data_IF_939115597757
#
_entry.id   IF_939115597757
#
_cell.length_a   1.000
_cell.length_b   1.000
_cell.length_c   1.000
_cell.angle_alpha   90.00
_cell.angle_beta   90.00
_cell.angle_gamma   90.00
#
_symmetry.space_group_name_H-M   'P 1'
#
loop_
_entity.id
_entity.type
_entity.pdbx_description
1 polymer ?
#
# COMPACT_ATOMS: atom_id res chain seq x y z
N UNK A 1 28.03 -1.91 10.16
CA UNK A 1 27.68 -2.92 8.99
C UNK A 1 26.28 -2.82 8.70
N UNK A 2 25.51 -2.08 7.98
CA UNK A 2 24.10 -2.43 8.07
C UNK A 2 23.69 -3.12 6.88
N UNK A 3 23.14 -4.64 7.48
CA UNK A 3 22.87 -5.80 6.05
C UNK A 3 22.01 -5.72 5.10
N UNK A 4 22.66 -4.96 4.08
CA UNK A 4 21.74 -4.24 2.98
C UNK A 4 20.91 -5.45 2.19
N UNK A 5 20.54 -6.93 2.80
CA UNK A 5 19.97 -7.69 2.32
C UNK A 5 18.30 -7.54 2.49
N UNK A 6 18.30 -7.26 3.49
CA UNK A 6 16.54 -7.14 4.46
C UNK A 6 15.45 -6.04 3.62
N UNK A 7 15.83 -4.60 3.71
CA UNK A 7 15.17 -3.57 3.11
C UNK A 7 15.23 -3.77 1.74
N UNK A 8 16.14 -4.54 1.36
CA UNK A 8 15.80 -4.25 -0.47
C UNK A 8 15.12 -5.04 -1.23
N UNK A 9 14.80 -6.20 -0.19
CA UNK A 9 13.91 -7.15 -0.87
C UNK A 9 12.47 -7.27 -0.75
N UNK A 10 11.94 -6.06 -0.07
CA UNK A 10 10.87 -6.15 0.23
C UNK A 10 9.58 -5.01 -0.63
N UNK A 11 10.53 -4.26 -1.08
CA UNK A 11 9.59 -3.26 -2.64
C UNK A 11 9.93 -3.42 -3.42
N UNK A 12 10.85 -4.86 -4.05
CA UNK A 12 11.55 -5.35 -5.08
C UNK A 12 9.81 -5.77 -5.97
N UNK A 13 8.81 -5.88 -5.52
CA UNK A 13 7.33 -5.95 -6.09
C UNK A 13 6.85 -5.12 -6.53
N UNK A 14 7.24 -3.53 -6.04
CA UNK A 14 6.97 -1.78 -6.50
C UNK A 14 7.57 -2.06 -7.44
N UNK A 15 9.25 -2.67 -7.47
CA UNK A 15 10.54 -1.81 -8.45
C UNK A 15 10.23 -3.19 -9.47
N UNK A 16 9.87 -4.23 -9.66
CA UNK A 16 9.80 -5.08 -10.64
C UNK A 16 8.89 -5.03 -11.73
N UNK A 17 7.98 -4.34 -11.49
CA UNK A 17 6.30 -4.24 -12.46
C UNK A 17 7.01 -3.14 -12.78
N UNK A 18 8.34 -2.08 -12.71
CA UNK A 18 8.71 -0.90 -13.33
C UNK A 18 9.52 -0.91 -14.25
N UNK A 19 9.43 -2.16 -15.03
CA UNK A 19 11.12 -2.15 -16.11
C UNK A 19 10.54 -1.38 -17.22
N UNK A 20 8.90 -0.89 -17.55
CA UNK A 20 8.58 0.27 -18.87
C UNK A 20 8.77 1.91 -17.98
N UNK A 21 9.15 2.39 -16.74
CA UNK A 21 8.79 3.27 -16.28
C UNK A 21 9.97 4.25 -15.57
N UNK A 22 10.24 5.23 -16.74
CA UNK A 22 11.42 5.95 -16.37
C UNK A 22 10.87 7.15 -15.69
N UNK A 23 10.16 7.15 -14.59
CA UNK A 23 9.60 8.49 -13.97
C UNK A 23 9.56 8.91 -12.55
N UNK A 24 9.80 8.14 -11.76
CA UNK A 24 10.12 8.32 -10.72
C UNK A 24 11.52 8.08 -10.00
N UNK A 25 12.23 9.35 -9.85
CA UNK A 25 13.40 9.24 -9.55
C UNK A 25 14.23 7.90 -8.60
N UNK A 26 14.76 7.93 -8.58
CA UNK A 26 15.07 6.47 -7.15
C UNK A 26 15.72 7.29 -5.75
N UNK A 27 15.24 8.76 -5.93
CA UNK A 27 15.50 9.47 -4.76
C UNK A 27 13.95 9.10 -4.25
N UNK A 28 12.91 9.86 -5.12
CA UNK A 28 11.28 9.38 -4.74
C UNK A 28 10.98 8.39 -3.67
N UNK A 29 11.63 7.02 -4.83
CA UNK A 29 11.02 5.66 -4.16
C UNK A 29 11.40 5.69 -2.97
N UNK A 30 13.15 6.10 -2.62
CA UNK A 30 13.86 5.95 -1.64
C UNK A 30 13.43 7.02 -0.77
N UNK A 31 12.52 7.88 -1.08
CA UNK A 31 11.52 8.85 0.02
C UNK A 31 10.13 8.38 0.80
N UNK A 32 9.38 7.94 -0.07
CA UNK A 32 8.40 7.01 -0.06
C UNK A 32 9.05 5.87 0.38
N UNK A 33 9.62 4.86 0.40
CA UNK A 33 10.49 3.94 1.05
C UNK A 33 10.93 4.19 2.48
N UNK A 34 11.52 4.85 2.80
CA UNK A 34 11.71 5.83 3.95
C UNK A 34 10.60 6.41 5.01
N UNK A 35 9.70 6.72 4.38
CA UNK A 35 8.02 7.19 4.82
C UNK A 35 7.34 6.05 5.47
N UNK A 36 7.18 5.08 4.71
CA UNK A 36 6.81 3.85 4.62
C UNK A 36 6.82 2.78 5.58
N UNK A 37 8.16 2.71 5.99
CA UNK A 37 9.03 1.79 6.72
C UNK A 37 8.62 1.60 8.09
N UNK A 38 8.48 2.94 8.91
CA UNK A 38 7.91 2.96 10.04
C UNK A 38 6.46 2.60 10.38
N UNK A 39 5.41 2.28 9.17
CA UNK A 39 4.24 1.81 9.24
C UNK A 39 4.40 0.30 9.28
N UNK A 40 5.12 0.03 8.04
CA UNK A 40 4.86 -1.35 8.15
C UNK A 40 5.55 -1.80 9.50
N UNK A 41 6.71 -1.57 9.67
CA UNK A 41 7.38 -2.11 11.03
C UNK A 41 6.64 -2.37 12.43
N UNK A 42 5.45 -1.16 12.42
CA UNK A 42 4.63 -1.30 13.77
C UNK A 42 3.43 -2.13 13.17
N UNK A 43 2.78 -2.02 12.12
CA UNK A 43 1.67 -2.95 11.85
C UNK A 43 2.37 -4.55 11.73
N UNK A 44 3.79 -5.14 11.40
CA UNK A 44 4.42 -6.25 11.24
C UNK A 44 4.34 -6.36 13.32
N UNK A 45 4.93 -5.69 13.70
CA UNK A 45 4.55 -5.85 15.65
C UNK A 45 3.48 -6.26 16.36
N UNK A 46 2.81 -5.57 15.50
CA UNK A 46 0.57 -5.77 16.41
C UNK A 46 0.28 -6.66 15.62
N UNK A 47 0.69 -7.05 14.33
CA UNK A 47 0.55 -8.36 14.11
C UNK A 47 1.51 -9.80 14.31
N UNK A 48 2.31 -9.43 15.18
CA UNK A 48 2.82 -10.33 15.66
C UNK A 48 4.23 -11.02 14.92
N UNK A 49 4.06 -10.23 13.27
CA UNK A 49 5.14 -11.02 12.59
C UNK A 49 6.48 -11.53 12.62
N UNK A 50 6.88 -12.23 12.72
CA UNK A 50 8.60 -12.55 12.70
C UNK A 50 9.35 -11.85 11.72
N UNK A 51 10.80 -11.92 11.96
CA UNK A 51 11.53 -11.33 10.82
C UNK A 51 12.04 -12.11 10.14
N UNK A 52 11.10 -13.93 10.17
CA UNK A 52 10.76 -14.68 8.93
C UNK A 52 10.05 -14.16 8.12
N UNK A 53 8.72 -14.55 9.11
CA UNK A 53 7.11 -13.87 8.00
C UNK A 53 7.77 -12.51 7.12
N UNK A 54 8.60 -11.68 8.03
CA UNK A 54 8.86 -11.23 6.97
C UNK A 54 9.71 -10.83 5.96
N UNK A 55 10.41 -12.39 5.81
CA UNK A 55 10.83 -12.27 4.76
C UNK A 55 10.20 -13.06 3.47
N UNK A 56 8.53 -13.46 3.64
CA UNK A 56 7.85 -13.81 2.46
C UNK A 56 8.01 -13.04 1.62
N UNK A 57 8.15 -13.32 0.31
CA UNK A 57 8.04 -12.87 -0.85
C UNK A 57 7.36 -12.10 -1.37
N UNK A 58 7.74 -10.98 -1.83
CA UNK A 58 7.01 -10.59 -3.61
C UNK A 58 5.99 -10.20 -3.90
N UNK A 59 4.82 -10.88 -3.16
CA UNK A 59 3.59 -11.29 -3.83
C UNK A 59 2.53 -11.07 -2.68
N UNK A 60 1.59 -10.35 -3.33
CA UNK A 60 0.55 -9.44 -2.40
C UNK A 60 -0.44 -10.99 -1.94
N UNK A 61 -0.42 -12.13 -2.54
CA UNK A 61 -0.91 -13.21 -1.95
C UNK A 61 -0.20 -13.95 -0.97
N UNK A 62 1.04 -13.62 -0.72
CA UNK A 62 1.89 -14.33 0.15
C UNK A 62 2.17 -13.56 1.33
N UNK A 63 1.46 -12.01 1.54
CA UNK A 63 1.21 -11.45 2.92
C UNK A 63 0.28 -11.59 4.02
N UNK A 64 0.94 -11.77 4.94
CA UNK A 64 -0.15 -11.52 6.16
C UNK A 64 -1.38 -10.99 5.85
N UNK A 65 -2.34 -10.94 6.04
CA UNK A 65 -3.93 -10.72 5.90
C UNK A 65 -3.87 -9.81 7.00
N UNK A 66 -3.61 -9.44 8.24
CA UNK A 66 -3.53 -8.69 9.56
C UNK A 66 -2.41 -7.63 9.08
N UNK A 67 -1.39 -8.03 8.16
CA UNK A 67 -0.65 -7.14 7.54
C UNK A 67 -0.80 -5.85 6.34
N UNK A 68 -1.56 -6.69 5.69
CA UNK A 68 -1.80 -6.18 4.71
C UNK A 68 -2.86 -5.28 4.85
N UNK A 69 -3.96 -5.62 6.00
CA UNK A 69 -5.48 -4.41 6.31
C UNK A 69 -4.34 -3.32 7.20
N UNK A 70 -3.41 -3.73 8.16
CA UNK A 70 -3.09 -2.80 9.06
C UNK A 70 -1.84 -1.70 7.96
N UNK A 71 -1.91 -2.17 6.81
CA UNK A 71 -0.87 -0.83 5.99
C UNK A 71 -1.43 -0.42 5.40
N UNK A 72 -2.63 -0.68 4.65
CA UNK A 72 -3.56 0.09 4.07
C UNK A 72 -4.55 1.08 5.05
N UNK A 73 -4.70 0.56 6.44
CA UNK A 73 -5.28 1.49 7.45
C UNK A 73 -4.65 2.53 7.74
N UNK A 74 -3.28 2.30 7.68
CA UNK A 74 -2.13 3.34 8.94
C UNK A 74 -1.81 4.11 7.35
N UNK A 75 -1.77 4.01 5.95
CA UNK A 75 -1.68 4.43 5.07
C UNK A 75 -2.75 5.86 4.55
N UNK A 76 -4.12 5.32 5.49
CA UNK A 76 -5.13 5.96 5.21
C UNK A 76 -6.20 5.70 3.56
N UNK A 77 -5.50 4.32 3.21
CA UNK A 77 -5.95 4.11 1.82
C UNK A 77 -7.97 3.21 2.40
N UNK A 78 -7.50 2.85 3.52
CA UNK A 78 -9.19 1.96 4.27
C UNK A 78 -9.35 2.86 5.98
N UNK A 79 -10.54 3.39 6.00
CA UNK A 79 -10.51 3.91 7.23
C UNK A 79 -10.69 2.39 8.53
N UNK A 80 -11.04 2.49 9.64
CA UNK A 80 -10.52 1.69 10.41
C UNK A 80 -11.84 0.60 10.71
N UNK A 81 -12.62 0.18 9.93
CA UNK A 81 -13.79 -0.54 9.80
C UNK A 81 -13.06 -1.56 8.39
N UNK A 82 -11.85 -0.55 7.35
CA UNK A 82 -11.24 -1.61 6.77
C UNK A 82 -12.36 -1.14 5.36
N UNK A 83 -13.45 -0.06 5.18
CA UNK A 83 -13.61 0.77 4.30
C UNK A 83 -13.20 1.41 3.40
N UNK A 84 -13.39 1.88 2.21
CA UNK A 84 -12.57 2.75 1.10
C UNK A 84 -13.17 3.88 1.84
N UNK A 85 -12.25 4.87 1.92
CA UNK A 85 -12.93 5.87 2.54
C UNK A 85 -12.19 7.10 1.47
N UNK A 86 -13.07 8.00 0.30
CA UNK A 86 -11.97 8.90 -0.22
C UNK A 86 -11.31 10.30 0.13
N UNK A 87 -12.36 10.73 1.19
CA UNK A 87 -11.43 11.76 2.23
C UNK A 87 -10.28 11.50 2.69
N UNK A 88 -10.81 10.01 3.18
CA UNK A 88 -9.16 10.16 4.30
C UNK A 88 -7.99 9.68 3.40
N UNK A 89 -8.61 8.90 2.23
CA UNK A 89 -7.10 8.85 0.99
C UNK A 89 -7.38 9.96 0.91
N UNK A 90 -7.83 11.46 -0.01
CA UNK A 90 -7.39 12.60 0.00
C UNK A 90 -6.60 13.25 1.02
N UNK A 91 -6.80 13.09 1.95
CA UNK A 91 -5.86 13.34 3.24
C UNK A 91 -4.83 12.87 3.64
N UNK A 92 -4.39 11.61 3.43
CA UNK A 92 -3.17 11.00 3.03
C UNK A 92 -2.25 11.31 2.05
N UNK A 93 -2.83 11.09 0.85
CA UNK A 93 -1.81 11.49 -0.05
C UNK A 93 -2.04 13.12 -0.54
N UNK A 94 -2.10 14.11 0.61
CA UNK A 94 -1.65 15.36 0.54
C UNK A 94 -0.54 15.83 1.78
N UNK A 95 -0.61 14.74 2.52
CA UNK A 95 0.57 13.95 3.39
C UNK A 95 1.98 13.79 2.57
N UNK A 96 1.49 12.63 2.35
CA UNK A 96 2.77 12.17 1.21
C UNK A 96 3.22 12.77 0.27
N UNK A 97 2.60 13.68 -0.73
CA UNK A 97 2.77 13.71 -1.74
C UNK A 97 3.70 15.21 -2.46
N UNK A 98 3.25 16.15 -1.49
CA UNK A 98 3.30 17.92 -1.89
C UNK A 98 2.83 18.70 -2.62
N UNK A 99 2.78 17.43 -4.21
CA UNK A 99 2.46 17.87 -5.08
C UNK A 99 0.60 17.49 -5.12
N UNK A 100 -0.19 18.59 -5.13
CA UNK A 100 -1.35 18.58 -5.25
C UNK A 100 -1.67 17.64 -6.89
N UNK A 101 -1.42 17.93 -7.93
CA UNK A 101 -1.83 17.59 -9.18
C UNK A 101 -1.42 15.78 -9.19
N UNK A 102 -0.05 15.84 -9.31
CA UNK A 102 -0.12 14.00 -8.52
C UNK A 102 -0.92 13.40 -7.95
N UNK A 103 -1.06 13.85 -6.53
CA UNK A 103 -2.59 13.44 -5.38
C UNK A 103 -3.57 13.75 -6.13
N UNK A 104 -4.32 14.12 -6.72
CA UNK A 104 -5.49 14.17 -7.61
C UNK A 104 -5.72 13.49 -8.31
N UNK A 105 -4.66 13.09 -9.47
CA UNK A 105 -4.50 11.51 -10.42
C UNK A 105 -4.62 10.43 -9.68
N UNK A 106 -3.69 9.91 -8.63
CA UNK A 106 -3.54 9.38 -7.78
C UNK A 106 -4.86 8.98 -7.27
N UNK A 107 -5.65 9.81 -6.67
CA UNK A 107 -6.75 9.59 -5.97
C UNK A 107 -7.57 9.22 -6.97
N UNK A 108 -7.96 10.06 -7.83
CA UNK A 108 -9.01 9.82 -9.43
C UNK A 108 -8.95 8.14 -9.78
N UNK A 109 -7.63 7.27 -9.41
CA UNK A 109 -7.48 6.36 -10.45
C UNK A 109 -7.58 5.24 -8.98
N UNK A 110 -7.36 5.95 -8.21
CA UNK A 110 -7.74 4.77 -6.77
C UNK A 110 -9.58 4.56 -6.77
N UNK A 111 -10.25 5.99 -7.04
CA UNK A 111 -11.81 5.90 -6.59
C UNK A 111 -11.88 5.19 -8.10
N UNK A 112 -11.57 5.12 -9.04
CA UNK A 112 -12.26 4.51 -10.38
C UNK A 112 -12.01 3.07 -10.44
N UNK A 113 -11.02 2.80 -9.99
CA UNK A 113 -10.42 1.45 -9.84
C UNK A 113 -11.64 0.62 -8.59
N UNK A 114 -11.86 1.37 -7.58
CA UNK A 114 -12.22 0.82 -6.12
C UNK A 114 -13.72 0.71 -7.01
N UNK A 115 -14.29 1.97 -7.63
CA UNK A 115 -15.83 1.46 -8.15
C UNK A 115 -15.84 0.49 -8.98
N UNK A 116 -15.18 0.48 -9.99
CA UNK A 116 -15.11 -1.09 -11.10
C UNK A 116 -14.88 -2.38 -10.14
N UNK A 117 -14.42 -2.30 -8.96
CA UNK A 117 -14.03 -3.55 -8.44
C UNK A 117 -14.58 -4.57 -7.24
N UNK A 118 -15.06 -3.44 -6.35
CA UNK A 118 -15.25 -3.57 -5.11
C UNK A 118 -16.44 -2.78 -4.48
N UNK A 119 -16.84 -2.92 -3.33
CA UNK A 119 -17.65 -2.01 -2.90
C UNK A 119 -17.56 -2.04 -0.86
N UNK A 120 -18.04 -0.68 -0.51
CA UNK A 120 -18.22 -0.48 1.07
C UNK A 120 -19.47 -1.71 1.62
N UNK A 121 -19.84 -2.51 0.91
CA UNK A 121 -21.21 -3.61 1.18
C UNK A 121 -20.28 -4.54 2.73
N UNK A 122 -21.14 -5.19 3.54
CA UNK A 122 -20.86 -6.66 4.39
C UNK A 122 -19.78 -5.82 5.09
N UNK A 123 -19.46 -5.95 6.49
CA UNK A 123 -18.63 -5.53 8.01
C UNK A 123 -18.43 -6.90 8.08
N UNK A 124 -18.10 -7.86 7.84
CA UNK A 124 -17.55 -9.11 8.02
C UNK A 124 -16.49 -9.53 7.71
N UNK A 125 -15.43 -10.07 8.23
CA UNK A 125 -14.02 -10.59 7.77
C UNK A 125 -13.78 -10.67 6.47
N UNK A 126 -14.61 -11.52 5.62
CA UNK A 126 -14.30 -11.72 4.28
C UNK A 126 -14.36 -10.49 3.44
N UNK A 127 -15.63 -9.99 3.31
CA UNK A 127 -16.06 -8.51 2.85
C UNK A 127 -14.71 -7.50 3.21
N UNK A 128 -13.98 -7.29 4.41
CA UNK A 128 -13.03 -6.85 4.35
C UNK A 128 -11.93 -6.69 4.20
N UNK A 129 -11.19 -8.50 3.80
CA UNK A 129 -10.64 -8.68 2.85
C UNK A 129 -9.98 -8.35 1.53
N UNK A 130 -11.76 -9.07 1.13
CA UNK A 130 -11.81 -8.55 -0.62
C UNK A 130 -11.94 -7.22 -0.62
N UNK A 131 -11.66 -6.03 0.29
CA UNK A 131 -11.59 -4.70 0.04
C UNK A 131 -10.51 -4.26 -0.04
N UNK A 132 -9.43 -5.03 0.91
CA UNK A 132 -7.69 -4.97 0.89
C UNK A 132 -7.19 -5.71 -0.64
N UNK A 133 -7.47 -6.98 -0.88
CA UNK A 133 -7.04 -7.46 -1.84
C UNK A 133 -7.26 -6.59 -3.37
N UNK A 134 -8.76 -5.79 -3.51
CA UNK A 134 -9.09 -4.76 -4.39
C UNK A 134 -8.43 -3.74 -4.00
N UNK A 135 -7.57 -3.27 -3.18
CA UNK A 135 -6.86 -2.33 -3.16
C UNK A 135 -5.73 -2.49 -3.52
N UNK A 136 -5.10 -3.56 -3.22
CA UNK A 136 -3.70 -3.78 -3.68
C UNK A 136 -3.38 -3.78 -5.13
N UNK A 137 -4.83 -4.32 -5.69
CA UNK A 137 -4.70 -4.64 -6.90
C UNK A 137 -4.43 -2.87 -7.66
N UNK A 138 -5.88 -1.99 -7.39
CA UNK A 138 -6.06 -0.98 -7.59
C UNK A 138 -4.57 -0.35 -7.49
N UNK A 139 -3.83 -0.64 -6.37
CA UNK A 139 -2.40 -0.05 -6.23
C UNK A 139 -1.52 -0.45 -7.30
N UNK A 140 -1.35 -1.46 -7.69
CA UNK A 140 -0.72 -1.99 -8.94
C UNK A 140 -1.04 -1.57 -10.62
N UNK A 141 -2.13 -1.19 -10.32
CA UNK A 141 -2.83 -0.83 -11.56
C UNK A 141 -2.71 0.89 -11.47
N UNK A 142 -2.61 1.40 -10.83
CA UNK A 142 -2.30 3.16 -10.94
C UNK A 142 -0.89 3.06 -12.06
N UNK A 143 -1.47 4.24 -13.00
CA UNK A 143 -0.53 4.74 -14.11
C UNK A 143 -0.60 6.10 -13.94
N UNK A 144 1.01 6.29 -14.83
CA UNK A 144 1.36 7.68 -13.76
C UNK A 144 1.10 8.83 -15.49
#
# INVERSE_FOLDING_TARGET
>A
MVKFSVVCLYFAVVAVNLWDVNCVSDEEKEAIIKAITPIAEDCAKDCGLSDKDKKKKGDEDDMDPCFKKCLLQSLGLLDEDGKYDRELLRDSIKEYTGDKEAATKVQDQLDACFDANGDNSGDDEESQMKRVDVMFKCLKEIKE
#
